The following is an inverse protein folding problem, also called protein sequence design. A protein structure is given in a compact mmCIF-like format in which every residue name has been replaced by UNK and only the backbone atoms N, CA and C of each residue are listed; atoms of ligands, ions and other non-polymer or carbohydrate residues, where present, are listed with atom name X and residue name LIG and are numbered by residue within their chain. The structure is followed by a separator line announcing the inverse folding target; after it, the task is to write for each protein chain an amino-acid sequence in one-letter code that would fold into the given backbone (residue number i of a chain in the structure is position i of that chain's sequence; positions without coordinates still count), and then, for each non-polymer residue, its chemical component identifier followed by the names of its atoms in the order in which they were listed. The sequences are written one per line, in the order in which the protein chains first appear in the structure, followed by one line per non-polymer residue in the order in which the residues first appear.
data_IF_426716721054
#
_entry.id   IF_426716721054
#
_cell.length_a   1.000
_cell.length_b   1.000
_cell.length_c   1.000
_cell.angle_alpha   90.00
_cell.angle_beta   90.00
_cell.angle_gamma   90.00
#
_symmetry.space_group_name_H-M   'P 1'
#
loop_
_entity.id
_entity.type
_entity.pdbx_description
1 polymer ?
#
# COMPACT_ATOMS: atom_id res chain seq x y z
N UNK A 1 10.86 6.30 -6.56
CA UNK A 1 10.54 4.85 -5.54
C UNK A 1 9.65 5.61 -4.60
N UNK A 2 8.17 4.86 -4.30
CA UNK A 2 7.11 5.38 -3.65
C UNK A 2 7.28 5.58 -2.38
N UNK A 3 7.97 4.81 -1.36
CA UNK A 3 7.99 4.74 -0.07
C UNK A 3 8.73 5.84 -0.01
N UNK A 4 9.47 6.60 -0.77
CA UNK A 4 10.71 8.04 0.10
C UNK A 4 9.66 9.22 -0.33
N UNK A 5 8.65 8.97 -0.81
CA UNK A 5 8.07 9.94 -1.13
C UNK A 5 7.26 10.21 -0.20
N UNK A 6 6.57 8.98 0.62
CA UNK A 6 5.70 8.82 1.45
C UNK A 6 6.36 9.45 2.96
N UNK A 7 7.48 8.87 3.16
CA UNK A 7 8.43 9.69 4.15
C UNK A 7 8.32 10.65 4.44
N UNK A 8 8.35 11.48 3.18
CA UNK A 8 8.95 13.02 2.89
C UNK A 8 7.84 13.91 3.03
N UNK A 9 6.34 12.99 2.69
CA UNK A 9 5.07 13.82 3.24
C UNK A 9 4.45 13.97 4.33
N UNK A 10 5.07 12.51 5.14
CA UNK A 10 4.54 12.48 6.41
C UNK A 10 5.85 12.50 7.31
N UNK A 11 6.32 13.54 7.20
CA UNK A 11 7.41 14.42 8.11
C UNK A 11 7.12 14.34 9.56
N UNK A 12 7.67 13.64 10.86
CA UNK A 12 7.39 13.60 12.12
C UNK A 12 6.93 12.42 12.33
N UNK A 13 5.77 11.65 11.47
CA UNK A 13 5.22 10.72 12.07
C UNK A 13 5.69 9.21 10.91
N UNK A 14 5.18 7.98 12.26
CA UNK A 14 5.25 6.56 11.32
C UNK A 14 3.96 6.80 10.82
N UNK A 15 4.37 5.86 9.19
CA UNK A 15 3.50 5.72 8.37
C UNK A 15 3.14 4.01 8.81
N UNK A 16 1.98 2.97 8.65
CA UNK A 16 1.69 2.21 8.56
C UNK A 16 0.90 2.04 7.03
N UNK A 17 1.41 1.08 6.52
CA UNK A 17 0.60 0.95 5.01
C UNK A 17 0.79 -0.36 4.64
N UNK A 18 -1.11 -0.20 4.53
CA UNK A 18 -1.65 -1.83 4.29
C UNK A 18 -1.58 -1.99 2.65
N UNK A 19 -1.07 -3.48 2.85
CA UNK A 19 -0.75 -3.67 1.56
C UNK A 19 -1.66 -5.28 1.09
N UNK A 20 -1.41 -5.63 -0.03
CA UNK A 20 -2.20 -7.35 -0.58
C UNK A 20 -0.69 -7.67 -0.79
N UNK A 21 -1.23 -9.35 -0.72
CA UNK A 21 -0.15 -10.06 -0.73
C UNK A 21 0.47 -10.25 -2.35
N UNK A 22 0.33 -9.21 -2.83
CA UNK A 22 1.16 -9.82 -4.17
C UNK A 22 2.64 -9.82 -4.05
N UNK A 23 3.28 -10.96 -5.21
CA UNK A 23 4.71 -11.13 -4.49
C UNK A 23 5.69 -10.19 -4.45
N UNK A 24 5.47 -8.88 -5.22
CA UNK A 24 6.25 -8.14 -6.06
C UNK A 24 6.72 -6.96 -4.55
N UNK A 25 5.85 -6.87 -3.30
CA UNK A 25 5.33 -6.59 -1.89
C UNK A 25 7.04 -6.58 -1.33
N UNK A 26 6.89 -8.22 -1.16
CA UNK A 26 7.65 -8.91 -0.63
C UNK A 26 9.12 -9.11 -1.00
N UNK A 27 9.38 -8.17 -2.18
CA UNK A 27 10.87 -7.95 -2.89
C UNK A 27 12.03 -7.93 -1.65
N UNK A 28 12.72 -8.85 -2.07
CA UNK A 28 14.33 -8.66 -1.22
C UNK A 28 14.85 -7.15 -1.66
N UNK A 29 15.16 -6.72 -2.62
CA UNK A 29 15.71 -5.26 -2.38
C UNK A 29 14.79 -3.93 -2.10
N UNK A 30 13.56 -4.60 -1.42
CA UNK A 30 13.04 -3.45 -0.26
C UNK A 30 13.52 -3.59 1.34
N UNK A 31 13.73 -4.71 1.45
CA UNK A 31 14.95 -4.58 2.78
C UNK A 31 15.81 -3.76 3.48
N UNK A 32 16.38 -3.32 2.67
CA UNK A 32 17.47 -2.71 3.43
C UNK A 32 16.70 -0.89 3.55
N UNK A 33 15.89 -0.76 2.78
CA UNK A 33 14.97 0.65 2.87
C UNK A 33 14.24 0.26 4.21
N UNK A 34 13.68 -0.82 3.81
CA UNK A 34 12.10 -0.76 5.28
C UNK A 34 12.96 -0.85 6.33
N UNK A 35 14.68 -1.80 6.54
CA UNK A 35 15.09 -1.39 7.69
C UNK A 35 15.69 -0.21 7.91
N UNK A 36 16.17 0.84 7.30
CA UNK A 36 17.12 1.76 7.08
C UNK A 36 15.43 2.80 7.87
N UNK A 37 14.40 2.43 7.10
CA UNK A 37 13.54 3.68 7.84
C UNK A 37 12.36 3.03 8.50
N UNK A 38 12.76 1.51 9.26
CA UNK A 38 11.23 1.05 10.20
C UNK A 38 10.82 1.55 10.97
N UNK A 39 11.55 2.98 11.74
CA UNK A 39 11.19 3.77 12.76
C UNK A 39 9.74 4.89 11.93
N UNK A 40 9.92 4.85 10.82
CA UNK A 40 9.07 5.52 10.02
C UNK A 40 7.60 4.91 9.31
N UNK A 41 8.32 3.80 8.60
CA UNK A 41 7.15 2.83 7.99
C UNK A 41 7.53 1.74 8.15
N UNK A 42 6.30 0.99 8.57
CA UNK A 42 6.33 -0.57 8.60
C UNK A 42 5.35 -0.81 7.37
N UNK A 43 4.79 -2.04 7.08
CA UNK A 43 4.58 -2.81 6.24
C UNK A 43 3.11 -3.71 6.78
N UNK A 44 2.05 -3.59 6.85
CA UNK A 44 0.55 -4.20 7.03
C UNK A 44 0.50 -4.81 5.69
N UNK A 45 0.51 -6.49 5.49
CA UNK A 45 -0.41 -7.41 4.74
C UNK A 45 -1.34 -7.93 5.25
N UNK A 46 -2.48 -7.97 4.17
CA UNK A 46 -3.58 -8.32 4.08
C UNK A 46 -3.63 -10.05 4.30
N UNK A 47 -4.31 -10.84 5.14
CA UNK A 47 -4.28 -11.77 5.08
C UNK A 47 -4.64 -12.89 3.33
N UNK A 48 -4.21 -13.50 3.50
CA UNK A 48 -5.23 -14.11 2.09
C UNK A 48 -6.10 -14.81 2.08
N UNK A 49 -7.39 -13.88 2.29
CA UNK A 49 -8.63 -14.78 2.01
C UNK A 49 -9.43 -12.96 2.32
N UNK A 50 -11.20 -13.28 2.00
CA UNK A 50 -11.84 -13.60 1.09
C UNK A 50 -11.55 -11.57 0.03
N UNK A 51 -12.06 -11.23 -0.99
CA UNK A 51 -12.17 -9.65 -1.51
C UNK A 51 -12.52 -9.27 -1.26
N UNK A 52 -13.59 -9.11 -0.40
CA UNK A 52 -15.23 -8.28 0.03
C UNK A 52 -14.66 -7.32 0.90
N UNK A 53 -13.20 -7.81 1.99
CA UNK A 53 -12.79 -7.02 2.87
C UNK A 53 -11.29 -5.99 2.78
N UNK A 54 -11.20 -6.31 1.30
CA UNK A 54 -9.80 -5.47 0.89
C UNK A 54 -10.63 -3.65 0.41
N UNK A 55 -10.32 -2.99 1.18
CA UNK A 55 -10.86 -1.48 1.17
C UNK A 55 -10.40 -1.15 -0.40
N UNK A 56 -9.33 -1.45 -0.46
CA UNK A 56 -9.11 -1.43 -2.14
C UNK A 56 -10.01 -1.54 -3.32
N UNK A 57 -10.56 -2.82 -2.97
CA UNK A 57 -11.68 -3.56 -4.18
C UNK A 57 -12.93 -2.46 -4.26
N UNK A 58 -13.43 -1.57 -3.12
CA UNK A 58 -14.46 -0.42 -3.45
C UNK A 58 -13.88 0.82 -4.02
N UNK A 59 -12.71 1.15 -3.85
CA UNK A 59 -12.41 2.16 -4.52
C UNK A 59 -12.10 1.60 -5.73
N UNK A 60 -12.01 0.23 -6.15
CA UNK A 60 -11.44 0.27 -7.55
C UNK A 60 -13.06 0.48 -8.16
N UNK A 61 -13.85 -0.29 -7.69
CA UNK A 61 -14.79 -0.31 -8.12
C UNK A 61 -15.80 1.34 -8.22
N UNK A 62 -15.25 2.23 -7.25
CA UNK A 62 -15.85 3.36 -7.88
C UNK A 62 -15.49 3.88 -8.88
N UNK A 63 -14.15 3.93 -9.00
CA UNK A 63 -13.26 4.30 -10.26
C UNK A 63 -13.65 3.97 -11.51
N UNK A 64 -14.01 2.41 -11.59
CA UNK A 64 -14.62 1.90 -12.50
C UNK A 64 -16.25 2.25 -12.84
N UNK A 65 -16.74 2.73 -11.77
CA UNK A 65 -17.97 3.57 -12.00
C UNK A 65 -18.22 4.74 -12.92
N UNK A 66 -17.24 5.49 -12.69
CA UNK A 66 -16.61 6.88 -12.93
C UNK A 66 -16.41 7.13 -14.06
N UNK A 67 -15.25 6.10 -14.54
CA UNK A 67 -14.59 6.06 -15.62
C UNK A 67 -15.27 6.00 -17.07
N UNK A 68 -15.12 4.28 -16.64
CA UNK A 68 -15.85 3.41 -17.83
C UNK A 68 -17.86 4.00 -17.95
N UNK A 69 -18.55 4.21 -17.17
CA UNK A 69 -19.73 4.79 -17.51
C UNK A 69 -19.84 6.44 -17.44
N UNK A 70 -18.88 7.13 -18.17
CA UNK A 70 -19.12 8.11 -18.77
C UNK A 70 -20.33 7.88 -19.80
N UNK A 71 -21.77 8.15 -19.65
CA UNK A 71 -23.21 8.89 -20.28
C UNK A 71 -22.68 10.23 -20.09
#
# INVERSE_FOLDING_TARGET
MILLKVVRAYRGKKVYMLLDNVKFHHAKRLQPILKRFEHRIELLFLPPYPPDLNPIERVWWLMRKQITHNR
#
